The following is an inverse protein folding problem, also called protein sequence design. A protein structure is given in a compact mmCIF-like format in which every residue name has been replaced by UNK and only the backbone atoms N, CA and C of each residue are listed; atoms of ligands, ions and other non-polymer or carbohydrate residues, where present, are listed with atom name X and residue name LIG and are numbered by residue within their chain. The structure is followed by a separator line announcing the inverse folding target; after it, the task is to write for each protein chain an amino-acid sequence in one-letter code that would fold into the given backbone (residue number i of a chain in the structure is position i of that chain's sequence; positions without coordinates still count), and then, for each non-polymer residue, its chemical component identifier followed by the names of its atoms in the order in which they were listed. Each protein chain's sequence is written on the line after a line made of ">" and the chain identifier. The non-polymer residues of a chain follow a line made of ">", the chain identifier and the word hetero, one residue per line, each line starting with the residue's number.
data_IF_556193649758
#
_entry.id   IF_556193649758
#
_cell.length_a   1.000
_cell.length_b   1.000
_cell.length_c   1.000
_cell.angle_alpha   90.00
_cell.angle_beta   90.00
_cell.angle_gamma   90.00
#
_symmetry.space_group_name_H-M   'P 1'
#
loop_
_entity.id
_entity.type
_entity.pdbx_description
1 polymer ?
#
# COMPACT_ATOMS: atom_id res chain seq x y z
N UNK A 1 -5.66 14.41 -6.84
CA UNK A 1 -6.12 12.93 -6.27
C UNK A 1 -5.66 12.01 -5.90
N UNK A 2 -6.15 11.47 -5.17
CA UNK A 2 -5.38 10.25 -4.23
C UNK A 2 -5.93 8.59 -4.62
N UNK A 3 -5.45 8.24 -4.97
CA UNK A 3 -5.51 6.47 -5.25
C UNK A 3 -5.29 6.04 -3.88
N UNK A 4 -6.02 4.53 -3.67
CA UNK A 4 -5.71 3.79 -2.44
C UNK A 4 -6.44 2.63 -2.45
N UNK A 5 -5.91 1.23 -2.49
CA UNK A 5 -6.53 0.02 -2.51
C UNK A 5 -7.43 -0.32 -0.93
N UNK A 6 -8.38 -0.18 -0.87
CA UNK A 6 -9.56 -1.08 -0.05
C UNK A 6 -9.85 -2.48 -0.05
N UNK A 7 -10.26 -3.04 0.94
CA UNK A 7 -10.96 -3.97 1.22
C UNK A 7 -11.84 -4.77 -0.35
N UNK A 8 -12.50 -3.43 -0.53
CA UNK A 8 -13.52 -3.42 -1.45
C UNK A 8 -13.22 -3.51 -2.89
N UNK A 9 -11.81 -2.97 -3.07
CA UNK A 9 -11.53 -2.81 -3.93
C UNK A 9 -10.31 -1.53 -4.45
N UNK A 10 -10.06 -1.08 -5.69
CA UNK A 10 -9.25 0.47 -5.64
C UNK A 10 -10.39 1.63 -5.78
N UNK A 11 -10.24 2.90 -5.11
CA UNK A 11 -10.52 3.72 -5.02
C UNK A 11 -9.62 5.20 -5.28
N UNK A 12 -10.12 5.63 -6.39
CA UNK A 12 -9.94 7.28 -6.68
C UNK A 12 -10.17 8.35 -6.36
N UNK A 13 -9.73 9.06 -5.12
CA UNK A 13 -10.55 9.94 -4.67
C UNK A 13 -10.26 11.50 -5.96
N UNK A 14 -10.94 12.06 -5.99
CA UNK A 14 -10.93 13.45 -6.67
C UNK A 14 -11.03 14.51 -5.86
N UNK A 15 -11.35 16.04 -6.29
CA UNK A 15 -11.82 16.86 -5.16
C UNK A 15 -13.24 16.61 -5.35
N UNK A 16 -14.05 17.61 -3.98
CA UNK A 16 -15.37 17.48 -4.02
C UNK A 16 -15.64 16.22 -4.49
N UNK A 17 -15.20 15.11 -3.82
CA UNK A 17 -15.54 13.62 -3.31
C UNK A 17 -16.59 13.44 -2.15
N UNK A 18 -17.53 12.67 -2.38
CA UNK A 18 -18.59 12.74 -1.72
C UNK A 18 -17.95 11.79 -0.02
N UNK A 19 -17.99 11.78 1.04
CA UNK A 19 -17.37 11.49 2.31
C UNK A 19 -17.62 10.21 2.10
N UNK A 20 -16.75 9.52 2.73
CA UNK A 20 -16.68 8.13 2.31
C UNK A 20 -15.48 7.58 3.21
N UNK A 21 -15.35 6.45 4.04
CA UNK A 21 -14.74 5.32 5.29
C UNK A 21 -14.20 4.22 4.62
N UNK A 22 -13.28 3.85 4.41
CA UNK A 22 -13.12 2.78 3.89
C UNK A 22 -11.71 2.07 4.96
N UNK A 23 -11.69 0.51 4.82
CA UNK A 23 -10.42 0.17 5.51
C UNK A 23 -9.36 -0.43 4.23
N UNK A 24 -8.01 -0.30 4.10
CA UNK A 24 -7.27 -0.22 3.46
C UNK A 24 -6.53 -2.00 3.58
N UNK A 25 -6.77 -2.33 2.48
CA UNK A 25 -5.84 -3.73 2.63
C UNK A 25 -4.45 -3.70 2.91
N UNK A 26 -3.99 -4.74 3.50
CA UNK A 26 -2.60 -5.58 3.88
C UNK A 26 -1.57 -5.12 2.58
N UNK A 27 -0.74 -4.68 2.60
CA UNK A 27 0.38 -4.72 1.32
C UNK A 27 -0.11 -3.84 0.39
N UNK A 28 -1.24 -2.76 0.24
CA UNK A 28 -1.41 -1.47 -1.00
C UNK A 28 -0.41 -0.44 -0.96
N UNK A 29 -1.08 0.44 -2.26
CA UNK A 29 0.02 1.12 -2.27
C UNK A 29 -0.79 2.55 -2.51
N UNK A 30 -0.50 3.65 -1.82
CA UNK A 30 -1.18 5.14 -1.88
C UNK A 30 -0.48 5.75 -2.57
N UNK A 31 -1.12 6.32 -3.36
CA UNK A 31 -0.30 7.32 -4.83
C UNK A 31 -1.38 8.73 -3.97
N UNK A 32 -0.42 9.92 -4.13
CA UNK A 32 -1.25 10.74 -3.96
C UNK A 32 -0.34 12.14 -5.18
N UNK A 33 -1.03 12.33 -5.77
CA UNK A 33 -0.67 13.64 -7.28
C UNK A 33 -1.22 15.08 -6.63
N UNK A 34 -0.61 15.76 -6.61
CA UNK A 34 -0.93 17.26 -6.31
C UNK A 34 -0.61 18.08 -7.28
N UNK A 35 -1.47 18.91 -7.86
CA UNK A 35 -0.87 19.99 -9.07
C UNK A 35 0.34 20.62 -8.76
N UNK A 36 1.36 20.54 -9.90
CA UNK A 36 2.36 21.04 -9.84
C UNK A 36 3.76 20.28 -8.67
N UNK A 37 2.91 19.52 -8.04
CA UNK A 37 4.25 18.35 -7.02
C UNK A 37 4.34 16.78 -7.90
N UNK A 38 5.91 16.49 -7.63
CA UNK A 38 5.90 14.56 -7.60
C UNK A 38 4.83 14.23 -7.10
N UNK A 39 4.32 12.73 -8.02
CA UNK A 39 3.39 11.99 -7.34
C UNK A 39 4.30 11.17 -6.21
N UNK A 40 3.41 11.58 -4.70
CA UNK A 40 3.74 10.43 -3.87
C UNK A 40 3.37 9.20 -3.48
N UNK A 41 4.25 8.07 -3.47
CA UNK A 41 3.69 6.69 -3.41
C UNK A 41 3.86 6.57 -2.33
N UNK A 42 3.29 5.71 -1.56
CA UNK A 42 3.75 4.78 -0.71
C UNK A 42 3.08 3.34 -0.60
N UNK A 43 4.00 2.54 0.04
CA UNK A 43 3.55 1.65 0.70
C UNK A 43 3.05 1.41 1.81
N UNK A 44 1.37 0.54 2.01
CA UNK A 44 0.44 0.77 3.34
C UNK A 44 0.29 -0.56 4.12
N UNK A 45 0.33 -0.60 4.81
CA UNK A 45 0.02 -2.15 5.54
C UNK A 45 -1.45 -2.31 6.53
N UNK A 46 -2.48 -2.00 5.73
CA UNK A 46 -4.05 -2.01 6.77
C UNK A 46 -4.35 -0.79 7.45
N UNK A 47 -4.76 -0.22 7.87
CA UNK A 47 -5.53 0.91 8.57
C UNK A 47 -7.13 1.52 7.89
N UNK A 48 -6.85 2.80 7.68
CA UNK A 48 -8.47 3.87 7.22
C UNK A 48 -7.97 4.52 6.42
N UNK A 49 -9.06 4.39 5.59
CA UNK A 49 -8.98 6.28 4.75
C UNK A 49 -10.59 6.71 4.95
N UNK A 50 -10.37 7.70 5.32
CA UNK A 50 -11.59 8.91 5.34
C UNK A 50 -11.38 9.75 4.76
N UNK A 51 -12.55 10.52 4.44
CA UNK A 51 -12.75 11.73 3.01
C UNK A 51 -13.79 12.49 3.65
N UNK A 52 -14.08 13.45 3.84
CA UNK A 52 -14.66 14.59 4.94
C UNK A 52 -14.16 15.53 4.31
N UNK A 53 -15.36 16.94 4.26
CA UNK A 53 -14.90 18.39 4.29
C UNK A 53 -13.94 18.65 3.20
N UNK A 54 -14.28 17.75 1.95
CA UNK A 54 -12.88 17.77 0.55
C UNK A 54 -11.37 17.63 1.44
N UNK A 55 -11.54 16.88 2.18
CA UNK A 55 -10.27 16.41 3.28
C UNK A 55 -9.99 14.87 2.99
N UNK A 56 -8.74 14.52 2.56
CA UNK A 56 -8.35 13.24 2.48
C UNK A 56 -7.49 12.79 3.79
N UNK A 57 -7.83 11.82 4.84
CA UNK A 57 -7.18 11.06 5.86
C UNK A 57 -6.47 10.08 6.14
N UNK A 58 -5.79 9.82 5.67
CA UNK A 58 -5.12 8.29 6.05
C UNK A 58 -4.35 8.12 7.32
N UNK A 59 -4.81 6.72 7.71
CA UNK A 59 -4.33 6.26 9.10
C UNK A 59 -3.86 4.80 8.84
N UNK A 60 -2.55 4.87 8.57
CA UNK A 60 -2.10 3.49 8.40
C UNK A 60 -1.19 3.03 9.77
N UNK A 61 -1.33 1.38 9.95
CA UNK A 61 -0.30 0.75 10.80
C UNK A 61 0.92 0.79 10.35
N UNK A 62 1.41 1.18 9.30
CA UNK A 62 2.52 0.88 9.19
C UNK A 62 2.47 2.17 7.32
N UNK A 63 3.09 3.07 7.48
CA UNK A 63 3.34 3.32 6.08
C UNK A 63 4.96 3.63 5.29
N UNK A 64 5.41 3.22 4.52
CA UNK A 64 6.38 4.06 4.34
C UNK A 64 6.81 4.36 2.54
N UNK A 65 7.63 5.51 2.52
CA UNK A 65 7.17 6.29 1.56
C UNK A 65 8.10 5.33 0.22
N UNK A 66 7.74 5.44 -0.92
CA UNK A 66 8.57 4.60 -2.18
C UNK A 66 10.35 5.26 -1.89
N UNK A 67 10.17 6.46 -1.94
CA UNK A 67 11.64 7.31 -1.76
C UNK A 67 12.49 6.40 -0.42
N UNK A 68 11.76 5.60 0.14
CA UNK A 68 12.85 5.46 1.31
C UNK A 68 12.43 4.00 1.52
N UNK A 69 11.99 3.15 0.56
CA UNK A 69 12.22 1.42 0.25
C UNK A 69 13.67 1.48 0.00
N UNK A 70 14.18 0.41 0.78
CA UNK A 70 15.60 -0.49 0.81
C UNK A 70 14.75 -1.89 -0.28
N UNK A 71 15.30 -1.22 -1.21
CA UNK A 71 14.68 -2.46 -2.63
C UNK A 71 15.50 -3.80 -2.33
N UNK A 72 16.42 -3.69 -2.39
CA UNK A 72 17.29 -5.42 -1.66
C UNK A 72 16.54 -6.12 -0.70
N UNK A 73 16.71 -5.26 0.26
CA UNK A 73 16.04 -5.83 2.30
C UNK A 73 14.02 -6.50 1.22
N UNK A 74 13.41 -5.47 0.52
CA UNK A 74 12.22 -5.68 0.34
C UNK A 74 12.17 -6.89 -0.69
N UNK A 75 13.03 -6.92 -1.66
CA UNK A 75 12.83 -8.25 -2.44
C UNK A 75 13.34 -9.70 -1.60
N UNK A 76 14.33 -9.16 -0.82
CA UNK A 76 14.93 -10.63 -0.14
C UNK A 76 13.90 -11.17 1.09
N UNK A 77 13.01 -10.02 1.65
CA UNK A 77 12.17 -10.41 2.37
C UNK A 77 10.91 -11.40 1.49
N UNK A 78 10.31 -10.86 0.46
CA UNK A 78 9.69 -11.29 -0.64
C UNK A 78 10.17 -12.81 -1.34
N UNK A 79 11.46 -13.55 -1.26
CA UNK A 79 11.81 -14.49 -1.68
C UNK A 79 11.55 -15.42 -0.59
N UNK A 80 12.51 -14.76 0.61
CA UNK A 80 11.85 -15.49 1.58
C UNK A 80 10.41 -15.71 2.62
N UNK A 81 10.00 -14.93 1.78
CA UNK A 81 8.10 -15.40 2.09
C UNK A 81 7.56 -16.22 1.41
N UNK A 82 8.02 -16.00 -0.05
CA UNK A 82 7.92 -17.45 -0.84
C UNK A 82 7.96 -18.74 -0.74
N UNK A 83 9.46 -18.82 -0.59
CA UNK A 83 9.78 -20.20 -0.28
C UNK A 83 9.46 -20.76 1.10
N UNK A 84 8.84 -20.12 1.90
CA UNK A 84 7.81 -20.46 3.19
C UNK A 84 6.21 -20.85 2.55
N UNK A 85 5.78 -19.86 2.01
CA UNK A 85 4.57 -20.58 1.06
C UNK A 85 4.62 -21.22 0.66
N UNK A 86 6.02 -21.93 0.01
CA UNK A 86 6.44 -23.23 -1.12
C UNK A 86 6.46 -24.17 -0.32
N UNK A 87 6.90 -24.29 1.11
CA UNK A 87 7.20 -25.31 1.68
C UNK A 87 5.40 -25.30 2.75
N UNK A 88 5.06 -24.84 2.64
CA UNK A 88 4.10 -24.69 3.50
C UNK A 88 2.70 -23.75 3.34
N UNK A 89 1.86 -24.18 2.51
CA UNK A 89 0.89 -23.14 1.51
C UNK A 89 0.03 -22.22 2.75
N UNK A 90 -0.47 -23.09 3.82
CA UNK A 90 -0.97 -22.71 4.97
C UNK A 90 -0.59 -21.73 5.55
N UNK A 91 0.82 -20.91 5.61
CA UNK A 91 1.56 -20.35 6.08
C UNK A 91 0.86 -19.04 6.25
N UNK A 92 -0.06 -18.34 7.03
CA UNK A 92 -0.67 -17.27 6.83
C UNK A 92 0.30 -15.77 7.26
N UNK A 93 1.32 -15.98 7.90
CA UNK A 93 2.48 -15.03 8.25
C UNK A 93 3.36 -15.02 7.25
N UNK A 94 3.99 -15.96 7.03
CA UNK A 94 4.31 -15.58 5.58
C UNK A 94 3.44 -14.79 4.13
N UNK A 95 2.35 -15.28 3.98
CA UNK A 95 1.42 -14.48 3.09
C UNK A 95 1.13 -13.34 3.31
N UNK A 96 1.14 -13.10 4.70
CA UNK A 96 1.30 -11.37 4.90
C UNK A 96 2.18 -10.37 4.38
N UNK A 97 3.48 -11.00 5.07
CA UNK A 97 5.04 -10.74 4.90
C UNK A 97 5.42 -10.64 2.53
N UNK A 98 4.58 -11.36 2.38
CA UNK A 98 4.97 -11.55 0.95
C UNK A 98 3.89 -10.51 0.10
N UNK A 99 2.99 -10.29 1.32
CA UNK A 99 2.24 -8.82 0.32
C UNK A 99 2.60 -7.56 0.46
N UNK A 100 2.83 -7.25 2.17
CA UNK A 100 4.01 -5.87 2.31
C UNK A 100 4.80 -6.00 1.36
N UNK A 101 6.41 -6.97 1.22
CA UNK A 101 7.35 -7.02 0.37
C UNK A 101 7.11 -6.21 -0.52
N UNK A 102 5.91 -7.12 -1.62
CA UNK A 102 5.09 -6.93 -2.91
C UNK A 102 4.82 -5.36 -3.12
N UNK A 103 4.05 -4.75 -2.11
CA UNK A 103 3.65 -3.74 -2.23
C UNK A 103 5.22 -2.10 -1.85
N UNK A 104 5.80 -2.45 -1.10
CA UNK A 104 7.05 -1.61 -0.83
C UNK A 104 8.11 -1.98 -2.14
N UNK A 105 8.13 -2.87 -2.93
CA UNK A 105 8.70 -3.21 -4.18
C UNK A 105 7.97 -1.90 -5.01
N UNK A 106 6.39 -2.11 -5.26
CA UNK A 106 6.15 -1.78 -6.07
C UNK A 106 5.67 -0.25 -5.59
N UNK A 107 6.00 0.53 -4.43
CA UNK A 107 5.99 1.56 -4.19
C UNK A 107 7.17 2.66 -4.70
N UNK A 108 8.48 1.61 -4.87
CA UNK A 108 9.72 2.07 -4.92
C UNK A 108 9.93 2.07 -6.65
N UNK A 109 8.89 1.62 -7.48
CA UNK A 109 8.81 1.61 -8.87
C UNK A 109 9.09 0.24 -9.68
N UNK A 110 9.25 -0.24 -8.70
CA UNK A 110 10.33 -1.82 -8.96
C UNK A 110 8.96 -2.67 -9.72
N UNK A 111 9.06 -3.63 -10.57
CA UNK A 111 8.29 -4.46 -10.89
C UNK A 111 8.07 -6.19 -10.47
N UNK A 112 7.21 -6.08 -9.62
CA UNK A 112 6.55 -7.50 -9.03
C UNK A 112 5.64 -8.30 -9.09
#
# INVERSE_FOLDING_TARGET
>A
MVIAKTVDGEIGIMPQHAPVLGVLVEGGVLRVKREGEQELVAAVHGGFISVADDEVSVLAEVAELGSEVDVAAARDALDRAQASIEADQEDADAAVEAKRARARLRAAGEEV
#
